data_IF_834773721525
#
_entry.id   IF_834773721525
#
_cell.length_a   1.000
_cell.length_b   1.000
_cell.length_c   1.000
_cell.angle_alpha   90.00
_cell.angle_beta   90.00
_cell.angle_gamma   90.00
#
_symmetry.space_group_name_H-M   'P 1'
#
loop_
_entity.id
_entity.type
_entity.pdbx_description
1 polymer ?
#
# COMPACT_ATOMS: atom_id res chain seq x y z
N UNK A 1 1.15 25.48 -2.92
CA UNK A 1 2.14 24.71 -3.28
C UNK A 1 3.12 24.40 -2.32
N UNK A 2 4.20 25.51 -2.16
CA UNK A 2 5.43 25.95 -1.44
C UNK A 2 4.55 25.80 0.30
N UNK A 3 3.47 26.09 0.27
CA UNK A 3 3.22 26.43 1.84
C UNK A 3 2.93 24.94 2.35
N UNK A 4 2.20 24.15 1.34
CA UNK A 4 1.88 22.44 1.98
C UNK A 4 3.25 21.72 2.18
N UNK A 5 4.51 22.07 1.42
CA UNK A 5 5.56 21.79 1.73
C UNK A 5 6.19 21.90 2.80
N UNK A 6 5.74 23.40 3.07
CA UNK A 6 6.53 24.41 4.34
C UNK A 6 6.12 23.16 5.47
N UNK A 7 4.37 23.23 5.51
CA UNK A 7 3.87 22.16 6.63
C UNK A 7 4.43 20.87 7.15
N UNK A 8 4.68 20.11 5.84
CA UNK A 8 5.10 19.17 5.73
C UNK A 8 6.54 18.89 6.04
N UNK A 9 7.44 19.94 5.91
CA UNK A 9 8.83 19.77 6.64
C UNK A 9 8.66 20.50 8.03
N UNK A 10 7.85 21.14 8.53
CA UNK A 10 7.83 21.12 9.37
C UNK A 10 7.23 19.78 10.84
N UNK A 11 6.00 18.87 9.87
CA UNK A 11 5.75 18.13 10.59
C UNK A 11 6.83 16.87 10.76
N UNK A 12 8.20 16.95 9.77
CA UNK A 12 9.05 16.36 9.74
C UNK A 12 9.70 16.21 10.97
N UNK A 13 9.78 17.67 11.13
CA UNK A 13 11.08 18.27 11.90
C UNK A 13 10.43 17.58 13.76
N UNK A 14 9.12 18.21 13.53
CA UNK A 14 8.27 17.61 14.75
C UNK A 14 8.34 16.76 15.32
N UNK A 15 8.40 15.28 14.46
CA UNK A 15 8.71 13.79 14.54
C UNK A 15 10.07 13.48 14.77
N UNK A 16 10.92 13.93 14.41
CA UNK A 16 12.15 14.05 14.39
C UNK A 16 12.81 14.60 15.96
N UNK A 17 12.23 15.37 16.25
CA UNK A 17 11.88 16.16 17.79
C UNK A 17 11.51 15.42 18.69
N UNK A 18 10.18 14.53 18.27
CA UNK A 18 9.64 13.41 19.15
C UNK A 18 10.80 12.49 19.15
N UNK A 19 11.59 11.87 18.34
CA UNK A 19 12.32 10.79 18.15
C UNK A 19 13.57 11.21 19.80
N UNK A 20 13.92 12.35 19.10
CA UNK A 20 15.14 12.62 20.32
C UNK A 20 14.45 12.91 21.77
N UNK A 21 13.16 13.23 21.71
CA UNK A 21 12.78 13.42 23.22
C UNK A 21 12.50 12.34 23.52
N UNK A 22 12.09 11.06 22.82
CA UNK A 22 12.25 9.77 23.05
C UNK A 22 13.37 8.95 23.31
N UNK A 23 14.44 9.23 22.93
CA UNK A 23 15.52 9.23 23.22
C UNK A 23 16.26 9.78 24.75
N UNK A 24 15.86 10.75 25.05
CA UNK A 24 16.55 11.67 26.44
C UNK A 24 15.19 11.38 27.37
N UNK A 25 14.01 10.61 27.02
CA UNK A 25 13.14 10.65 28.40
C UNK A 25 13.83 9.05 29.19
N UNK A 26 15.04 8.06 28.61
CA UNK A 26 15.59 7.46 29.22
C UNK A 26 16.98 8.32 30.04
N UNK A 27 16.64 8.84 31.28
CA UNK A 27 17.37 8.84 32.23
C UNK A 27 16.78 10.31 33.40
N UNK A 28 16.66 9.90 34.36
CA UNK A 28 16.60 11.36 35.25
C UNK A 28 17.86 11.40 35.95
N UNK A 29 18.48 12.32 35.70
CA UNK A 29 19.61 12.69 37.02
C UNK A 29 19.22 12.38 38.14
N UNK A 30 20.20 11.14 39.03
CA UNK A 30 19.64 10.88 40.40
C UNK A 30 21.07 11.51 40.45
N UNK A 31 21.70 12.42 41.72
CA UNK A 31 22.74 13.02 42.27
C UNK A 31 23.02 12.38 43.42
N UNK A 32 23.59 11.05 43.44
CA UNK A 32 24.10 10.24 44.49
C UNK A 32 25.87 9.73 44.08
N UNK A 33 26.50 10.48 44.58
CA UNK A 33 27.80 9.92 44.82
C UNK A 33 27.78 9.68 46.15
N UNK A 34 27.33 8.92 47.08
CA UNK A 34 26.58 8.63 47.99
C UNK A 34 27.90 7.06 48.12
N UNK A 35 29.34 7.41 48.89
CA UNK A 35 30.10 6.48 49.20
C UNK A 35 30.15 5.67 50.48
N UNK A 36 29.31 4.82 50.61
CA UNK A 36 28.98 3.90 51.71
C UNK A 36 30.53 3.02 51.65
N UNK A 37 30.72 3.84 52.33
CA UNK A 37 32.20 2.38 52.97
C UNK A 37 31.62 2.12 54.31
N UNK A 38 31.69 0.45 54.24
CA UNK A 38 31.09 -0.32 55.30
C UNK A 38 32.31 -0.92 55.90
N UNK A 39 32.93 -0.93 56.94
CA UNK A 39 34.40 -1.72 57.30
C UNK A 39 33.94 -3.01 58.12
N UNK A 40 34.54 -4.03 58.09
CA UNK A 40 34.54 -5.05 58.70
C UNK A 40 34.86 -6.69 58.15
N UNK A 41 35.54 -7.61 58.51
CA UNK A 41 35.19 -8.59 58.96
C UNK A 41 36.32 -9.75 58.12
N UNK A 42 38.08 -9.32 58.44
CA UNK A 42 38.70 -10.71 58.37
C UNK A 42 38.08 -12.26 58.80
N UNK A 43 38.57 -13.19 58.08
CA UNK A 43 38.72 -14.51 58.28
C UNK A 43 37.94 -15.28 57.21
N UNK A 44 37.89 -16.55 57.12
CA UNK A 44 39.07 -17.50 57.08
C UNK A 44 39.32 -18.32 55.89
N UNK A 45 39.98 -18.88 55.41
CA UNK A 45 41.13 -19.85 54.71
C UNK A 45 39.98 -21.22 55.00
N UNK A 46 39.11 -21.46 53.92
CA UNK A 46 39.12 -23.38 53.50
C UNK A 46 37.92 -23.91 52.29
N UNK A 47 38.44 -24.76 51.73
CA UNK A 47 37.45 -25.89 50.95
C UNK A 47 37.36 -25.47 49.63
N UNK A 48 38.53 -25.85 49.00
CA UNK A 48 38.13 -26.51 47.47
C UNK A 48 37.93 -27.90 47.63
N UNK A 49 35.87 -28.40 47.68
CA UNK A 49 35.48 -28.82 47.17
C UNK A 49 34.35 -29.32 47.26
N UNK A 50 33.85 -28.33 46.34
CA UNK A 50 32.34 -29.04 45.68
C UNK A 50 32.48 -28.47 43.98
N UNK A 51 33.61 -28.82 42.96
CA UNK A 51 33.40 -28.04 41.66
C UNK A 51 32.28 -29.28 41.07
N UNK A 52 31.75 -30.26 41.18
CA UNK A 52 31.11 -31.13 40.17
C UNK A 52 29.95 -31.53 40.82
N UNK A 53 28.61 -30.18 40.90
CA UNK A 53 27.26 -30.91 40.55
C UNK A 53 25.91 -29.11 40.63
N UNK A 54 26.59 -28.70 39.48
CA UNK A 54 25.26 -27.54 39.67
C UNK A 54 26.25 -27.29 37.90
N UNK A 55 25.93 -27.81 36.98
CA UNK A 55 25.56 -27.14 35.33
C UNK A 55 24.51 -25.95 35.90
N UNK A 56 25.14 -24.99 35.90
CA UNK A 56 24.38 -23.39 36.18
C UNK A 56 23.85 -23.25 34.82
N UNK A 57 22.72 -23.82 34.25
CA UNK A 57 21.93 -23.29 33.20
C UNK A 57 21.92 -21.91 33.55
N UNK A 58 22.71 -20.74 32.92
CA UNK A 58 22.66 -19.45 33.10
C UNK A 58 21.65 -19.24 31.98
N UNK A 59 20.50 -19.27 32.16
CA UNK A 59 18.96 -18.98 32.54
C UNK A 59 19.25 -17.36 32.89
N UNK A 60 19.41 -16.64 31.49
CA UNK A 60 19.68 -15.11 31.87
C UNK A 60 18.34 -14.42 31.89
N UNK A 61 17.79 -14.04 33.61
CA UNK A 61 16.85 -13.61 33.98
C UNK A 61 15.93 -13.48 32.40
N UNK A 62 14.28 -13.76 32.02
CA UNK A 62 13.14 -13.60 31.47
C UNK A 62 12.84 -11.95 31.58
N UNK A 63 14.08 -10.62 31.95
CA UNK A 63 13.64 -9.73 32.61
C UNK A 63 13.00 -8.61 31.43
N UNK A 64 12.09 -8.03 31.58
CA UNK A 64 11.78 -7.35 30.16
C UNK A 64 12.40 -5.76 30.11
N UNK A 65 13.36 -5.66 31.69
CA UNK A 65 14.44 -4.55 32.18
C UNK A 65 15.62 -4.79 31.24
N UNK A 66 16.27 -6.07 31.11
CA UNK A 66 17.25 -6.14 30.98
C UNK A 66 17.22 -5.85 29.16
N UNK A 67 16.34 -6.66 28.38
CA UNK A 67 15.72 -6.25 27.01
C UNK A 67 15.64 -4.47 26.89
N UNK A 68 14.87 -3.79 27.28
CA UNK A 68 15.09 -2.55 27.40
C UNK A 68 16.34 -1.65 27.78
N UNK A 69 17.39 -2.48 27.86
CA UNK A 69 18.91 -1.44 28.01
C UNK A 69 19.96 -2.23 27.41
N UNK A 70 19.35 -3.27 26.48
CA UNK A 70 19.86 -3.90 25.41
C UNK A 70 19.46 -4.17 24.29
N UNK A 71 19.09 -3.95 23.53
CA UNK A 71 17.92 -4.80 22.30
C UNK A 71 18.83 -5.52 21.87
N UNK A 72 18.63 -6.97 21.74
CA UNK A 72 18.72 -8.11 21.17
C UNK A 72 18.89 -7.84 19.85
N UNK A 73 19.56 -8.76 18.80
CA UNK A 73 19.13 -8.62 17.12
C UNK A 73 18.25 -9.39 16.90
N UNK A 74 17.35 -9.89 17.40
CA UNK A 74 15.79 -10.47 17.31
C UNK A 74 15.37 -9.00 16.98
N UNK A 75 15.48 -8.44 18.46
CA UNK A 75 14.29 -6.96 18.62
C UNK A 75 14.90 -5.63 17.13
N UNK A 76 15.99 -6.01 17.10
CA UNK A 76 15.99 -4.83 16.05
C UNK A 76 15.68 -5.45 14.74
N UNK A 77 15.65 -7.01 14.43
CA UNK A 77 15.04 -6.96 13.19
C UNK A 77 13.38 -7.33 13.47
N UNK A 78 12.79 -7.26 14.51
CA UNK A 78 11.39 -7.15 14.56
C UNK A 78 11.56 -5.82 13.92
N UNK A 79 12.27 -4.74 14.67
CA UNK A 79 11.77 -3.69 14.28
C UNK A 79 12.09 -3.35 12.84
N UNK A 80 12.80 -3.76 12.57
CA UNK A 80 12.95 -3.46 10.75
C UNK A 80 12.03 -4.25 10.09
N UNK A 81 11.34 -5.34 10.18
CA UNK A 81 10.09 -5.65 10.01
C UNK A 81 9.17 -5.07 9.93
N UNK A 82 9.10 -4.32 11.07
CA UNK A 82 7.02 -3.49 11.23
C UNK A 82 8.37 -1.93 11.02
N UNK A 83 8.86 -1.55 10.49
CA UNK A 83 9.36 -0.43 9.32
C UNK A 83 8.98 -0.68 8.51
N UNK A 84 9.50 -1.79 7.95
CA UNK A 84 9.00 -2.42 6.33
C UNK A 84 7.70 -2.09 6.09
N UNK A 85 6.95 -2.42 6.95
CA UNK A 85 5.55 -2.82 6.64
C UNK A 85 5.00 -1.91 7.07
N UNK A 86 5.02 -0.78 7.84
CA UNK A 86 4.76 0.65 8.20
C UNK A 86 4.64 1.26 6.65
N UNK A 87 5.89 1.58 6.41
CA UNK A 87 6.34 2.03 4.87
C UNK A 87 5.68 1.48 3.66
N UNK A 88 5.38 0.17 3.49
CA UNK A 88 4.89 -0.77 2.42
C UNK A 88 3.09 -0.41 2.62
N UNK A 89 2.77 0.09 4.11
CA UNK A 89 0.90 0.23 4.30
C UNK A 89 1.04 1.94 3.84
N UNK A 90 2.15 2.65 4.31
CA UNK A 90 1.76 4.10 4.18
C UNK A 90 2.24 4.17 2.21
N UNK A 91 3.14 3.43 1.51
CA UNK A 91 3.26 3.95 0.15
C UNK A 91 1.49 3.09 -0.47
N UNK A 92 0.92 2.12 0.02
CA UNK A 92 -0.54 1.76 -0.53
C UNK A 92 -1.46 2.71 -0.52
N UNK A 93 -1.41 3.35 1.11
CA UNK A 93 -2.43 4.10 1.22
C UNK A 93 -2.68 5.52 0.57
N UNK A 94 -0.78 5.70 0.38
CA UNK A 94 -0.77 7.20 -0.96
C UNK A 94 -1.82 6.44 -2.36
N UNK A 95 -1.66 5.57 -2.51
CA UNK A 95 -1.33 5.21 -4.03
C UNK A 95 -3.34 4.66 -4.16
N UNK A 96 -3.87 4.30 -2.79
CA UNK A 96 -5.41 4.41 -3.00
C UNK A 96 -5.91 6.13 -3.30
N UNK A 97 -5.22 6.50 -2.43
CA UNK A 97 -5.97 8.09 -1.93
C UNK A 97 -5.45 8.69 -3.43
N UNK A 98 -4.30 8.80 -4.35
CA UNK A 98 -4.26 9.23 -5.38
C UNK A 98 -5.30 8.76 -6.71
N UNK A 99 -5.15 7.49 -6.48
CA UNK A 99 -6.26 6.69 -7.29
C UNK A 99 -7.67 7.19 -7.21
N UNK A 100 -7.98 7.00 -5.79
CA UNK A 100 -9.26 7.61 -5.62
C UNK A 100 -9.48 9.17 -6.29
N UNK A 101 -8.70 9.82 -5.85
CA UNK A 101 -8.78 11.83 -6.39
C UNK A 101 -8.97 11.91 -8.19
N UNK A 102 -7.91 11.24 -9.02
CA UNK A 102 -7.95 10.60 -10.14
C UNK A 102 -9.10 9.66 -10.80
N UNK A 103 -9.75 8.95 -10.16
CA UNK A 103 -11.11 8.07 -10.37
C UNK A 103 -12.19 9.49 -10.50
N UNK A 104 -12.24 10.42 -9.76
CA UNK A 104 -13.70 10.99 -9.57
C UNK A 104 -13.16 12.40 -10.31
N UNK A 105 -12.59 12.92 -11.09
CA UNK A 105 -11.99 13.88 -12.63
C UNK A 105 -12.76 13.75 -13.11
N UNK A 106 -13.80 15.07 -13.54
CA UNK A 106 -14.82 14.85 -14.94
C UNK A 106 -14.38 14.49 -15.76
N UNK A 107 -14.62 13.90 -16.56
CA UNK A 107 -14.60 13.45 -18.03
C UNK A 107 -14.20 15.58 -18.84
N UNK A 108 -13.69 15.29 -19.75
CA UNK A 108 -13.26 16.80 -20.61
C UNK A 108 -14.53 16.87 -21.22
N UNK A 109 -14.97 18.43 -21.98
CA UNK A 109 -16.17 18.96 -22.13
C UNK A 109 -15.79 18.57 -23.81
N UNK A 110 -16.28 18.38 -24.43
CA UNK A 110 -16.44 18.47 -25.94
C UNK A 110 -15.89 19.66 -26.56
N UNK A 111 -16.17 21.06 -26.18
CA UNK A 111 -15.53 21.98 -26.92
C UNK A 111 -13.98 22.34 -26.35
N UNK A 112 -13.97 21.59 -25.46
CA UNK A 112 -12.51 21.81 -24.63
C UNK A 112 -10.88 21.05 -25.50
N UNK A 113 -11.90 19.82 -25.82
CA UNK A 113 -11.15 18.48 -26.66
C UNK A 113 -11.09 18.98 -28.08
N UNK A 114 -12.17 19.97 -28.66
CA UNK A 114 -11.83 20.00 -30.14
C UNK A 114 -10.67 21.55 -30.20
N UNK A 115 -11.27 22.46 -29.08
CA UNK A 115 -10.09 23.53 -29.15
C UNK A 115 -8.38 22.95 -28.77
N UNK A 116 -8.42 21.99 -27.85
CA UNK A 116 -7.14 21.82 -27.97
C UNK A 116 -6.53 20.11 -29.02
N UNK A 117 -7.58 19.80 -29.73
CA UNK A 117 -7.41 19.16 -31.26
C UNK A 117 -6.95 20.35 -32.55
N UNK A 118 -7.23 21.35 -32.06
CA UNK A 118 -6.89 22.66 -33.26
C UNK A 118 -5.38 23.36 -32.77
N UNK A 119 -5.39 23.00 -31.58
CA UNK A 119 -4.43 23.67 -31.15
C UNK A 119 -2.86 22.60 -31.27
N UNK A 120 -3.16 22.02 -31.41
CA UNK A 120 -2.43 20.12 -31.40
C UNK A 120 -1.85 20.72 -33.21
N UNK A 121 -3.07 20.36 -33.74
CA UNK A 121 -3.16 20.79 -34.92
C UNK A 121 -2.07 21.81 -36.02
N UNK A 122 -1.93 22.95 -35.05
CA UNK A 122 -1.65 24.63 -35.39
C UNK A 122 0.29 23.75 -35.21
N UNK A 123 0.24 23.95 -34.21
CA UNK A 123 1.82 23.92 -33.40
C UNK A 123 2.25 22.66 -33.47
N UNK A 124 1.89 21.25 -33.99
CA UNK A 124 2.87 20.32 -33.89
C UNK A 124 2.88 20.10 -32.57
N UNK A 125 2.86 19.87 -31.30
CA UNK A 125 4.23 19.62 -30.51
C UNK A 125 4.24 18.17 -29.95
N UNK A 126 3.33 17.39 -30.55
CA UNK A 126 3.31 15.55 -30.59
C UNK A 126 3.22 15.23 -31.83
N UNK A 127 3.67 13.96 -31.97
CA UNK A 127 3.69 13.32 -33.28
C UNK A 127 2.31 12.54 -33.48
N UNK A 128 1.56 12.77 -34.21
CA UNK A 128 0.22 11.56 -34.77
C UNK A 128 0.06 10.65 -33.86
N UNK A 129 0.99 9.33 -34.03
CA UNK A 129 0.85 8.22 -33.52
C UNK A 129 0.41 8.74 -31.67
N UNK A 130 1.16 9.74 -31.29
CA UNK A 130 1.11 9.76 -30.24
C UNK A 130 -0.67 10.47 -29.62
N UNK A 131 -0.80 11.45 -30.44
CA UNK A 131 -2.04 12.00 -30.35
C UNK A 131 -3.70 11.12 -30.14
N UNK A 132 -3.58 9.82 -30.71
CA UNK A 132 -4.57 9.02 -30.65
C UNK A 132 -5.70 8.96 -29.88
N UNK A 133 -5.03 9.19 -28.22
CA UNK A 133 -5.99 9.64 -26.95
C UNK A 133 -7.41 10.28 -27.28
N UNK A 134 -6.88 11.27 -28.41
CA UNK A 134 -8.03 11.80 -28.85
C UNK A 134 -8.87 11.90 -29.78
N UNK A 135 -9.17 10.69 -30.23
CA UNK A 135 -10.16 9.75 -31.18
C UNK A 135 -10.98 9.27 -30.51
N UNK A 136 -10.76 8.77 -29.40
CA UNK A 136 -11.54 7.98 -28.16
C UNK A 136 -11.90 8.84 -27.46
N UNK A 137 -13.51 8.91 -27.51
CA UNK A 137 -14.07 10.01 -26.15
C UNK A 137 -13.88 9.56 -24.83
N UNK A 138 -13.67 10.55 -24.12
CA UNK A 138 -13.52 10.25 -22.46
C UNK A 138 -12.50 9.88 -21.75
N UNK A 139 -11.46 9.56 -23.03
CA UNK A 139 -9.74 9.71 -22.49
C UNK A 139 -9.58 10.87 -21.79
N UNK A 140 -9.86 11.85 -22.17
CA UNK A 140 -9.32 13.60 -21.42
C UNK A 140 -10.05 13.59 -20.39
N UNK A 141 -9.46 13.96 -19.34
CA UNK A 141 -10.37 14.78 -17.97
C UNK A 141 -10.45 16.01 -17.87
N UNK A 142 -11.34 16.70 -17.11
CA UNK A 142 -10.78 18.26 -16.84
C UNK A 142 -9.98 18.29 -15.38
N UNK A 143 -9.52 19.31 -15.94
CA UNK A 143 -8.82 19.94 -14.41
C UNK A 143 -9.41 20.90 -13.85
N UNK A 144 -10.32 21.84 -14.04
CA UNK A 144 -10.88 23.12 -14.14
C UNK A 144 -12.07 22.73 -12.70
N UNK A 145 -11.58 23.40 -11.82
CA UNK A 145 -12.74 23.39 -11.28
C UNK A 145 -14.42 23.25 -11.85
N UNK A 146 -15.34 22.32 -10.97
CA UNK A 146 -16.54 22.44 -11.50
C UNK A 146 -17.55 23.83 -11.43
N UNK A 147 -17.88 24.41 -12.26
CA UNK A 147 -18.43 25.25 -12.48
C UNK A 147 -19.91 25.68 -11.38
N UNK A 148 -19.96 27.05 -10.42
CA UNK A 148 -20.35 26.72 -9.66
C UNK A 148 -21.80 26.60 -9.78
N UNK A 149 -22.69 26.11 -9.02
CA UNK A 149 -24.21 25.76 -9.39
C UNK A 149 -24.82 26.93 -9.65
N UNK A 150 -25.46 26.95 -10.62
CA UNK A 150 -26.84 28.37 -10.76
C UNK A 150 -27.41 28.60 -9.67
N UNK A 151 -27.14 30.06 -9.28
CA UNK A 151 -27.80 30.19 -8.01
C UNK A 151 -28.97 30.71 -8.00
N UNK A 152 -29.84 30.25 -7.39
CA UNK A 152 -31.48 29.95 -7.71
C UNK A 152 -32.02 31.34 -7.77
N UNK A 153 -31.96 31.27 -8.99
CA UNK A 153 -33.28 31.92 -9.34
C UNK A 153 -34.86 31.73 -8.77
N UNK A 154 -35.36 32.68 -7.33
CA UNK A 154 -36.38 33.06 -7.16
C UNK A 154 -37.53 32.59 -7.61
N UNK A 155 -37.87 30.92 -7.50
CA UNK A 155 -39.06 30.49 -8.04
C UNK A 155 -40.00 30.44 -6.97
N UNK A 156 -41.64 30.12 -6.85
CA UNK A 156 -42.16 30.07 -5.78
C UNK A 156 -42.45 28.55 -4.98
N UNK A 157 -42.17 28.14 -3.76
CA UNK A 157 -42.51 27.01 -2.95
C UNK A 157 -43.78 26.34 -3.46
N UNK A 158 -43.35 25.49 -3.85
CA UNK A 158 -44.77 24.22 -3.72
C UNK A 158 -43.84 23.01 -3.45
N UNK A 159 -44.84 22.63 -1.55
CA UNK A 159 -44.57 22.19 -0.78
C UNK A 159 -45.37 20.96 -1.70
N UNK A 160 -44.05 20.10 -1.96
CA UNK A 160 -44.72 18.52 -2.12
C UNK A 160 -44.28 17.31 -1.26
N UNK A 161 -45.11 16.01 -1.57
CA UNK A 161 -44.57 15.39 -0.30
C UNK A 161 -43.23 14.39 -0.32
N UNK A 162 -42.12 13.79 0.44
CA UNK A 162 -41.59 12.77 0.75
C UNK A 162 -41.90 11.56 0.09
N UNK A 163 -41.19 11.61 -0.98
CA UNK A 163 -41.42 10.72 -1.85
C UNK A 163 -39.69 9.78 -1.94
N UNK A 164 -39.89 8.68 -1.49
CA UNK A 164 -38.58 7.85 -0.87
C UNK A 164 -37.83 7.28 -2.34
N UNK A 165 -36.93 8.28 -3.34
CA UNK A 165 -36.79 7.82 -4.49
C UNK A 165 -35.25 6.38 -3.86
N UNK A 166 -35.93 5.61 -4.27
CA UNK A 166 -35.43 4.41 -4.36
C UNK A 166 -34.65 3.92 -5.44
N UNK A 167 -33.14 3.87 -5.63
CA UNK A 167 -32.51 3.70 -6.61
C UNK A 167 -33.13 2.27 -7.37
N UNK A 168 -33.31 2.87 -8.51
CA UNK A 168 -34.19 2.18 -9.57
C UNK A 168 -33.14 2.06 -10.59
N UNK A 169 -32.02 1.24 -10.77
CA UNK A 169 -31.45 0.70 -12.34
C UNK A 169 -32.18 1.10 -13.77
N UNK A 170 -31.79 2.30 -14.48
CA UNK A 170 -32.63 1.87 -15.63
C UNK A 170 -31.29 1.51 -16.20
N UNK A 171 -31.80 0.40 -16.93
CA UNK A 171 -30.52 -0.18 -17.64
C UNK A 171 -30.69 0.44 -19.11
N UNK A 172 -29.70 0.76 -20.03
CA UNK A 172 -29.49 1.19 -21.42
C UNK A 172 -30.07 0.30 -22.88
N UNK A 173 -30.87 0.95 -23.81
CA UNK A 173 -31.38 0.75 -24.62
C UNK A 173 -30.52 -0.27 -25.20
N UNK A 174 -31.77 -1.73 -25.80
CA UNK A 174 -31.24 -2.19 -26.73
C UNK A 174 -30.33 -1.89 -28.03
N UNK A 175 -28.65 -1.78 -28.43
CA UNK A 175 -28.56 -1.94 -29.40
C UNK A 175 -28.54 -3.75 -30.03
N UNK A 176 -29.47 -3.58 -31.84
CA UNK A 176 -29.55 -4.77 -32.11
C UNK A 176 -28.19 -5.18 -32.30
N UNK A 177 -28.31 -6.08 -32.06
CA UNK A 177 -26.80 -7.41 -32.58
C UNK A 177 -27.80 -8.25 -33.10
N UNK A 178 -27.66 -8.59 -34.61
CA UNK A 178 -28.37 -9.85 -35.25
C UNK A 178 -27.43 -10.94 -34.45
N UNK A 179 -28.33 -11.84 -34.58
CA UNK A 179 -28.36 -13.36 -33.72
C UNK A 179 -26.69 -13.64 -34.52
N UNK A 180 -25.82 -13.87 -32.98
CA UNK A 180 -25.33 -15.57 -33.16
C UNK A 180 -25.49 -16.07 -31.64
N UNK A 181 -26.73 -16.92 -32.05
CA UNK A 181 -27.09 -17.79 -30.83
C UNK A 181 -26.86 -18.97 -30.86
N UNK A 182 -25.58 -19.44 -29.94
CA UNK A 182 -25.18 -20.62 -29.25
C UNK A 182 -24.37 -20.70 -27.94
N UNK A 183 -25.11 -20.95 -27.37
CA UNK A 183 -24.14 -21.71 -25.98
C UNK A 183 -23.53 -20.44 -24.77
N UNK A 184 -24.23 -20.57 -23.59
CA UNK A 184 -23.54 -20.06 -22.55
C UNK A 184 -22.58 -20.60 -21.67
N UNK A 185 -22.54 -22.13 -21.97
CA UNK A 185 -22.38 -23.17 -21.40
C UNK A 185 -20.59 -23.73 -21.69
N UNK A 186 -20.21 -23.02 -23.46
CA UNK A 186 -19.32 -23.02 -23.60
C UNK A 186 -17.98 -22.10 -23.71
N UNK A 187 -18.63 -21.05 -23.26
CA UNK A 187 -17.69 -19.80 -22.81
C UNK A 187 -16.45 -20.22 -21.16
N UNK A 188 -18.22 -21.02 -20.72
CA UNK A 188 -17.25 -21.17 -19.26
C UNK A 188 -16.52 -22.29 -19.10
N UNK A 189 -16.95 -23.61 -20.16
CA UNK A 189 -15.77 -24.63 -20.23
C UNK A 189 -14.91 -23.73 -21.38
N UNK A 190 -14.87 -23.00 -22.57
CA UNK A 190 -13.36 -22.68 -22.72
C UNK A 190 -12.55 -21.74 -21.91
N UNK A 191 -12.81 -20.79 -21.11
CA UNK A 191 -12.42 -20.08 -20.10
C UNK A 191 -11.50 -21.40 -18.80
N UNK A 192 -12.36 -22.50 -18.75
CA UNK A 192 -11.85 -23.40 -18.00
C UNK A 192 -10.82 -23.72 -18.46
N UNK A 193 -11.03 -24.67 -19.88
CA UNK A 193 -9.96 -24.87 -20.68
C UNK A 193 -8.67 -24.09 -20.70
N UNK A 194 -9.00 -22.82 -21.43
CA UNK A 194 -8.13 -22.15 -21.32
C UNK A 194 -6.76 -22.03 -20.11
N UNK A 195 -7.77 -21.72 -18.48
CA UNK A 195 -6.70 -21.85 -17.27
C UNK A 195 -6.33 -23.45 -17.42
N UNK A 196 -7.04 -24.43 -17.79
CA UNK A 196 -5.88 -26.05 -17.51
C UNK A 196 -5.41 -25.59 -18.42
N UNK A 197 -5.20 -25.54 -19.73
CA UNK A 197 -4.33 -25.65 -20.78
C UNK A 197 -3.22 -25.00 -20.27
N UNK A 198 -2.79 -23.40 -19.57
CA UNK A 198 -1.77 -23.17 -18.33
C UNK A 198 -1.63 -23.92 -17.49
N UNK A 199 -2.40 -24.36 -16.53
CA UNK A 199 -1.86 -24.93 -15.59
C UNK A 199 -1.14 -26.28 -15.48
N UNK A 200 -2.19 -27.03 -16.19
CA UNK A 200 -1.74 -28.17 -16.34
C UNK A 200 -0.34 -28.95 -17.12
N UNK A 201 0.16 -28.01 -17.57
CA UNK A 201 2.17 -28.17 -17.89
C UNK A 201 2.78 -27.83 -16.64
N UNK A 202 2.02 -26.58 -16.11
CA UNK A 202 2.74 -26.04 -14.89
C UNK A 202 2.65 -27.26 -13.90
N UNK A 203 1.91 -27.46 -13.54
CA UNK A 203 1.52 -28.83 -12.61
C UNK A 203 1.99 -29.70 -12.84
N UNK A 204 1.72 -30.50 -13.86
CA UNK A 204 2.87 -31.45 -14.11
C UNK A 204 4.29 -31.52 -14.16
N UNK A 205 5.22 -30.24 -14.54
CA UNK A 205 5.99 -30.21 -14.27
C UNK A 205 6.47 -30.20 -12.60
N UNK A 206 5.59 -30.08 -11.79
CA UNK A 206 5.73 -29.70 -10.20
C UNK A 206 5.87 -31.60 -9.77
N UNK A 207 5.29 -32.35 -10.52
CA UNK A 207 5.02 -33.67 -10.25
C UNK A 207 6.21 -34.91 -10.94
N UNK A 208 6.99 -34.51 -11.59
CA UNK A 208 8.09 -34.80 -12.04
C UNK A 208 9.31 -34.63 -11.01
N UNK A 209 9.89 -34.86 -10.63
CA UNK A 209 11.16 -34.67 -9.40
C UNK A 209 12.77 -34.82 -10.21
N UNK A 210 12.43 -35.42 -11.91
CA UNK A 210 14.08 -35.25 -12.65
C UNK A 210 13.69 -34.06 -13.20
N UNK A 211 14.59 -33.57 -13.47
CA UNK A 211 15.35 -31.80 -13.87
C UNK A 211 15.03 -32.31 -15.42
N UNK A 212 15.46 -33.48 -16.03
CA UNK A 212 15.72 -33.73 -17.53
C UNK A 212 14.39 -34.35 -18.15
N UNK A 213 13.64 -34.49 -17.68
CA UNK A 213 12.03 -34.60 -17.79
C UNK A 213 11.33 -33.38 -18.60
N UNK A 214 11.88 -32.57 -17.88
CA UNK A 214 11.27 -31.47 -17.93
C UNK A 214 12.02 -30.28 -19.18
N UNK A 215 13.20 -30.72 -19.71
CA UNK A 215 13.98 -30.50 -20.80
C UNK A 215 12.97 -31.15 -21.88
N UNK A 216 13.21 -32.15 -21.67
CA UNK A 216 12.90 -33.00 -23.08
C UNK A 216 11.52 -32.61 -23.58
N UNK A 217 10.41 -32.33 -22.64
CA UNK A 217 9.42 -32.08 -22.56
C UNK A 217 9.20 -30.61 -23.61
N UNK A 218 10.13 -29.62 -22.85
CA UNK A 218 9.92 -28.40 -23.49
C UNK A 218 10.71 -28.02 -25.00
N UNK A 219 11.67 -29.11 -25.28
CA UNK A 219 12.64 -29.54 -26.57
C UNK A 219 11.47 -30.55 -27.34
N UNK A 220 10.41 -30.79 -26.84
CA UNK A 220 9.57 -31.98 -27.54
C UNK A 220 8.23 -30.40 -28.30
N UNK A 221 7.80 -29.75 -27.54
CA UNK A 221 6.94 -28.83 -27.83
C UNK A 221 7.09 -27.83 -28.30
N UNK A 222 8.45 -27.47 -28.31
CA UNK A 222 8.82 -26.38 -29.56
C UNK A 222 9.08 -26.73 -30.67
#
# INVERSE_FOLDING_TARGET
>A
MQDELCELESHLSALDAADAASRTLSLPPTPSSAIARSPGGRRSRRNEENRERGMKTHTHPSSRRAAAQQPSQLDHHRADLLARVSYKMAQYNASLTSFAKTSRLPAAESKDVEAYRAFLASTQPVVWEEARFLERGGDLISLAPPPPPPAPAAAPVVVAPLETVQRTLTPPPPHYHPQQQTQPHTQRALLLAALASILLPVLMFTVVPNFVGRIAVAVLVA
#
